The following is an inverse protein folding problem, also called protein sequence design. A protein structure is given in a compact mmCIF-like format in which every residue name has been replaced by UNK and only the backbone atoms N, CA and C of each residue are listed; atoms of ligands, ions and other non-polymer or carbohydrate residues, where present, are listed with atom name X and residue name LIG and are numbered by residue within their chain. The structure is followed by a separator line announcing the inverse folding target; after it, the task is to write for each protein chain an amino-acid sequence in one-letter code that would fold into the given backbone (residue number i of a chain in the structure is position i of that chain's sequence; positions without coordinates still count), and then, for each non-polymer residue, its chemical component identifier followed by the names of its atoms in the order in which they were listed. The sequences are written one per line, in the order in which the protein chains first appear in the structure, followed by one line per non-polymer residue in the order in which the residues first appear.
data_IF_957422394354
#
_entry.id   IF_957422394354
#
_cell.length_a   1.000
_cell.length_b   1.000
_cell.length_c   1.000
_cell.angle_alpha   90.00
_cell.angle_beta   90.00
_cell.angle_gamma   90.00
#
_symmetry.space_group_name_H-M   'P 1'
#
loop_
_entity.id
_entity.type
_entity.pdbx_description
1 polymer ?
#
# COMPACT_ATOMS: atom_id res chain seq x y z
N UNK A 1 23.94 22.97 -1.79
CA UNK A 1 22.99 23.25 -1.17
C UNK A 1 23.12 22.32 0.31
N UNK A 2 23.12 23.03 1.76
CA UNK A 2 23.35 22.29 2.77
C UNK A 2 22.33 20.97 3.17
N UNK A 3 22.42 20.14 3.07
CA UNK A 3 21.28 19.09 3.20
C UNK A 3 20.58 19.30 4.73
N UNK A 4 19.25 19.30 4.40
CA UNK A 4 18.95 19.59 5.93
C UNK A 4 18.22 18.21 6.15
N UNK A 5 17.56 17.95 7.77
CA UNK A 5 17.12 17.15 7.92
C UNK A 5 15.51 17.50 8.20
N UNK A 6 15.07 16.64 8.74
CA UNK A 6 12.90 17.47 8.72
C UNK A 6 12.60 18.23 9.56
N UNK A 7 13.80 18.57 10.67
CA UNK A 7 13.63 19.80 11.26
C UNK A 7 14.26 21.17 10.90
N UNK A 8 14.82 20.99 9.59
CA UNK A 8 15.70 21.81 9.06
C UNK A 8 17.25 22.22 9.08
N UNK A 9 17.84 21.04 10.39
CA UNK A 9 19.13 21.17 10.84
C UNK A 9 20.13 20.55 9.61
N UNK A 10 21.03 21.20 9.82
CA UNK A 10 22.25 20.45 8.27
C UNK A 10 22.67 19.12 9.09
N UNK A 11 22.61 18.47 7.93
CA UNK A 11 23.56 17.06 8.11
C UNK A 11 24.99 17.34 8.18
N UNK A 12 25.18 16.16 9.51
CA UNK A 12 26.71 15.78 9.05
C UNK A 12 27.22 14.94 8.08
N UNK A 13 28.28 15.39 7.09
CA UNK A 13 28.07 14.31 6.27
C UNK A 13 29.34 13.67 6.80
N UNK A 14 29.59 12.08 6.64
CA UNK A 14 30.48 11.35 7.48
C UNK A 14 31.08 10.14 6.35
N UNK A 15 32.05 9.78 6.27
CA UNK A 15 32.58 8.25 5.37
C UNK A 15 32.16 6.77 5.90
N UNK A 16 32.52 6.08 5.05
CA UNK A 16 31.89 4.32 5.28
C UNK A 16 33.24 3.87 6.15
N UNK A 17 34.26 4.54 6.65
CA UNK A 17 35.64 4.42 7.53
C UNK A 17 34.97 4.99 8.63
N UNK A 18 34.33 6.34 8.44
CA UNK A 18 34.67 6.82 10.14
C UNK A 18 32.84 6.05 10.60
N UNK A 19 31.87 5.67 9.46
CA UNK A 19 30.61 5.04 10.14
C UNK A 19 31.13 3.98 10.66
N UNK A 20 31.61 3.16 10.27
CA UNK A 20 32.29 1.71 10.74
C UNK A 20 32.57 1.71 12.22
N UNK A 21 33.76 2.76 12.29
CA UNK A 21 34.93 3.09 13.10
C UNK A 21 33.51 3.36 14.42
N UNK A 22 32.91 4.50 14.26
CA UNK A 22 31.84 4.74 15.74
C UNK A 22 31.03 3.90 16.05
N UNK A 23 30.74 2.91 15.32
CA UNK A 23 29.41 1.95 15.56
C UNK A 23 30.80 0.86 16.52
N UNK A 24 31.55 0.42 15.98
CA UNK A 24 32.64 -0.46 16.62
C UNK A 24 33.33 0.25 17.93
N UNK A 25 33.28 1.23 18.07
CA UNK A 25 33.93 2.06 18.78
C UNK A 25 33.08 2.15 20.16
N UNK A 26 31.38 1.46 20.06
CA UNK A 26 30.05 2.00 20.88
C UNK A 26 29.35 2.71 20.90
N UNK A 27 30.00 3.91 19.57
CA UNK A 27 28.55 4.60 19.21
C UNK A 27 27.01 4.30 18.53
N UNK A 28 26.43 4.16 19.25
CA UNK A 28 24.79 3.96 18.86
C UNK A 28 23.81 4.83 18.05
N UNK A 29 24.24 6.40 18.53
CA UNK A 29 23.05 7.61 17.95
C UNK A 29 23.86 8.06 16.74
N UNK A 30 23.81 8.22 15.82
CA UNK A 30 24.50 8.47 14.17
C UNK A 30 23.16 9.15 13.59
N UNK A 31 22.24 10.14 14.58
CA UNK A 31 21.33 10.66 13.64
C UNK A 31 21.62 11.84 13.24
N UNK A 32 21.10 12.60 12.43
CA UNK A 32 21.71 13.67 11.37
C UNK A 32 22.96 13.50 10.27
N UNK A 33 23.00 12.09 10.27
CA UNK A 33 24.19 11.41 9.40
C UNK A 33 24.11 11.88 7.73
N UNK A 34 25.07 12.17 7.06
CA UNK A 34 24.75 11.67 5.42
C UNK A 34 25.78 10.72 5.62
N UNK A 35 25.54 9.65 4.85
CA UNK A 35 26.14 8.68 4.36
C UNK A 35 25.91 8.23 2.96
N UNK A 36 26.77 8.92 1.28
CA UNK A 36 26.48 8.96 0.43
C UNK A 36 27.65 8.53 -0.24
N UNK A 37 26.86 7.35 -1.06
CA UNK A 37 27.76 6.73 -2.38
C UNK A 37 28.84 5.75 -2.00
N UNK A 38 29.07 5.31 -0.74
CA UNK A 38 29.41 4.34 0.21
C UNK A 38 29.16 2.50 -0.33
N UNK A 39 30.06 2.24 -0.67
CA UNK A 39 29.84 0.39 -0.75
C UNK A 39 30.48 0.27 0.41
N UNK A 40 29.68 -0.26 1.46
CA UNK A 40 30.01 -0.90 2.74
C UNK A 40 30.35 -2.02 2.45
N UNK A 41 29.95 -2.97 1.52
CA UNK A 41 30.12 -4.43 1.01
C UNK A 41 31.29 -4.11 0.57
N UNK A 42 31.77 -3.69 0.17
CA UNK A 42 33.43 -3.80 -0.64
C UNK A 42 34.28 -3.22 0.75
N UNK A 43 34.15 -2.79 2.01
CA UNK A 43 34.88 -2.16 2.98
C UNK A 43 35.83 -3.37 3.56
N UNK A 44 37.25 -2.96 3.97
CA UNK A 44 37.96 -4.41 4.42
C UNK A 44 37.43 -5.02 5.94
N UNK A 45 36.83 -3.81 6.82
CA UNK A 45 36.09 -4.41 8.03
C UNK A 45 34.96 -4.47 8.03
N UNK A 46 33.75 -4.38 6.72
CA UNK A 46 32.55 -4.96 6.67
C UNK A 46 32.14 -6.05 7.59
N UNK A 47 32.73 -7.33 7.21
CA UNK A 47 32.75 -8.12 7.95
C UNK A 47 32.84 -8.59 9.49
N UNK A 48 33.87 -7.71 9.66
CA UNK A 48 33.84 -7.71 11.57
C UNK A 48 32.70 -6.56 11.80
N UNK A 49 32.47 -5.65 11.59
CA UNK A 49 31.40 -4.43 11.91
C UNK A 49 30.03 -5.17 11.88
N UNK A 50 30.18 -5.93 10.90
CA UNK A 50 28.85 -6.89 11.16
C UNK A 50 28.42 -8.05 11.91
N UNK A 51 29.78 -8.69 12.36
CA UNK A 51 29.97 -9.49 13.29
C UNK A 51 30.13 -9.09 14.76
N UNK A 52 30.59 -7.67 14.98
CA UNK A 52 30.36 -6.56 16.16
C UNK A 52 28.85 -6.21 16.28
N UNK A 53 27.77 -5.78 15.10
CA UNK A 53 26.75 -5.78 15.68
C UNK A 53 25.59 -6.87 16.33
N UNK A 54 25.84 -8.26 15.39
CA UNK A 54 25.56 -9.38 16.40
C UNK A 54 25.73 -9.64 17.40
N UNK A 55 26.56 -9.54 17.79
CA UNK A 55 27.53 -9.54 19.02
C UNK A 55 26.77 -8.47 19.78
N UNK A 56 26.83 -7.03 19.69
CA UNK A 56 26.57 -6.47 20.19
C UNK A 56 24.28 -5.55 20.30
N UNK A 57 23.87 -6.03 19.56
CA UNK A 57 22.22 -6.23 19.77
C UNK A 57 21.29 -6.56 20.41
N UNK A 58 21.77 -7.94 21.44
CA UNK A 58 21.28 -8.44 22.38
C UNK A 58 20.68 -7.73 23.43
N UNK A 59 19.09 -6.76 23.28
CA UNK A 59 18.28 -6.36 24.51
C UNK A 59 18.70 -4.51 25.09
N UNK A 60 18.31 -3.98 23.65
CA UNK A 60 18.21 -2.23 24.06
C UNK A 60 19.39 -1.65 23.33
N UNK A 61 20.34 -2.33 22.97
CA UNK A 61 21.61 -1.53 22.29
C UNK A 61 21.98 -1.20 20.60
N UNK A 62 20.42 -1.21 20.01
CA UNK A 62 20.20 -1.20 19.38
C UNK A 62 20.74 0.44 18.10
N UNK A 63 21.10 -0.09 16.95
CA UNK A 63 21.44 1.44 16.45
C UNK A 63 20.43 2.55 15.97
N UNK A 64 20.57 3.75 16.08
CA UNK A 64 19.77 4.89 15.96
C UNK A 64 20.59 5.67 15.01
N UNK A 65 19.94 5.44 13.82
CA UNK A 65 19.89 6.56 12.68
C UNK A 65 18.59 7.19 12.22
N UNK A 66 17.94 7.88 13.26
CA UNK A 66 16.78 8.13 13.29
C UNK A 66 17.37 9.88 12.56
N UNK A 67 16.75 10.41 10.95
CA UNK A 67 16.46 11.23 10.79
C UNK A 67 18.06 11.76 9.65
N UNK A 68 18.69 10.67 9.45
CA UNK A 68 19.50 10.11 8.53
C UNK A 68 19.71 10.35 7.40
N UNK A 69 20.21 10.77 6.66
CA UNK A 69 19.97 10.49 5.09
C UNK A 69 21.23 9.56 4.76
N UNK A 70 20.62 8.09 3.82
CA UNK A 70 21.62 7.85 3.04
C UNK A 70 21.19 7.94 1.84
N UNK A 71 22.49 7.89 1.23
CA UNK A 71 21.97 7.38 -0.57
C UNK A 71 23.40 6.90 -0.95
N UNK A 72 22.24 5.92 -1.98
CA UNK A 72 23.51 4.75 -2.81
C UNK A 72 24.28 4.15 -1.72
N UNK A 73 24.05 3.85 -0.77
CA UNK A 73 24.66 3.13 0.19
C UNK A 73 24.62 1.35 -0.14
N UNK A 74 25.55 1.25 -0.20
CA UNK A 74 25.62 -0.76 -0.24
C UNK A 74 25.83 -0.92 1.06
N UNK A 75 24.94 -2.07 1.79
CA UNK A 75 24.89 -2.30 2.70
C UNK A 75 24.50 -4.02 2.75
N UNK A 76 24.55 -5.22 2.20
CA UNK A 76 24.03 -6.06 1.51
C UNK A 76 24.12 -7.09 2.63
N UNK A 77 22.98 -7.88 3.00
CA UNK A 77 23.57 -8.70 4.39
C UNK A 77 23.73 -7.91 5.46
N UNK A 78 23.50 -6.75 5.99
CA UNK A 78 23.82 -5.88 7.18
C UNK A 78 22.99 -6.35 8.36
N UNK A 79 23.56 -6.53 9.27
CA UNK A 79 22.64 -6.72 10.58
C UNK A 79 22.31 -5.85 11.45
N UNK A 80 20.85 -5.31 11.25
CA UNK A 80 20.57 -4.18 11.92
C UNK A 80 19.06 -4.69 12.47
N UNK A 81 19.19 -5.49 13.10
CA UNK A 81 17.93 -5.83 13.93
C UNK A 81 17.23 -4.42 14.71
N UNK A 82 16.09 -4.67 15.20
CA UNK A 82 15.52 -2.99 15.99
C UNK A 82 15.93 -1.43 16.00
N UNK A 83 16.93 -1.96 14.47
CA UNK A 83 17.22 -0.11 14.01
C UNK A 83 15.85 0.82 14.21
N UNK A 84 16.29 1.68 14.70
CA UNK A 84 15.52 2.84 14.85
C UNK A 84 15.73 4.35 14.11
N UNK A 85 15.40 3.66 12.93
CA UNK A 85 15.16 5.11 11.64
C UNK A 85 14.06 5.38 11.66
N UNK A 86 13.13 5.98 12.70
CA UNK A 86 12.57 6.76 11.96
C UNK A 86 12.97 8.26 11.36
N UNK A 87 11.82 8.29 10.84
CA UNK A 87 12.19 9.75 10.49
C UNK A 87 13.40 9.42 9.08
N UNK A 88 14.21 8.33 8.48
CA UNK A 88 15.27 8.32 7.95
C UNK A 88 15.02 8.45 6.51
N UNK A 89 15.92 9.00 5.62
CA UNK A 89 15.69 9.45 4.34
C UNK A 89 16.96 7.89 3.86
N UNK A 90 16.40 6.72 3.04
CA UNK A 90 16.94 5.99 2.13
C UNK A 90 16.85 5.99 0.88
N UNK A 91 17.76 6.69 -0.20
CA UNK A 91 17.60 6.70 -1.55
C UNK A 91 18.22 6.03 -1.94
N UNK A 92 17.91 5.34 -3.10
CA UNK A 92 18.49 4.24 -3.72
C UNK A 92 19.97 3.26 -3.27
N UNK A 93 19.44 2.64 -1.44
CA UNK A 93 20.45 1.98 -0.74
C UNK A 93 19.98 0.65 -0.79
N UNK A 94 21.32 -0.18 -0.84
CA UNK A 94 20.62 -1.79 -1.21
C UNK A 94 21.16 -2.56 0.10
N UNK A 95 20.22 -3.09 0.54
CA UNK A 95 19.96 -3.60 1.96
C UNK A 95 19.47 -4.93 1.63
N UNK A 96 19.86 -5.65 0.33
CA UNK A 96 19.53 -7.26 -0.37
C UNK A 96 19.91 -7.77 1.34
N UNK A 97 18.70 -8.64 1.55
CA UNK A 97 19.26 -9.82 2.76
C UNK A 97 19.60 -9.25 3.61
N UNK A 98 19.38 -7.76 4.00
CA UNK A 98 19.15 -7.30 5.19
C UNK A 98 18.53 -8.03 6.77
N UNK A 99 19.04 -8.08 7.71
CA UNK A 99 18.55 -8.34 9.09
C UNK A 99 17.59 -7.04 9.60
N UNK A 100 16.67 -6.70 9.59
CA UNK A 100 15.75 -5.34 10.05
C UNK A 100 14.83 -5.91 11.14
N UNK A 101 14.88 -7.28 11.25
CA UNK A 101 13.75 -7.41 12.64
C UNK A 101 13.32 -6.71 13.88
N UNK A 102 12.12 -6.30 13.91
CA UNK A 102 12.01 -5.30 14.79
C UNK A 102 12.03 -4.07 14.40
N UNK A 103 13.00 -3.37 13.32
CA UNK A 103 13.17 -2.14 12.70
C UNK A 103 12.00 -1.04 13.52
N UNK A 104 12.22 0.01 13.19
CA UNK A 104 11.75 1.18 13.71
C UNK A 104 11.95 1.80 12.55
N UNK A 105 11.14 1.64 11.44
CA UNK A 105 11.08 2.82 9.95
C UNK A 105 9.83 3.81 9.71
N UNK A 106 8.89 4.22 11.17
CA UNK A 106 7.98 4.96 11.34
C UNK A 106 8.31 6.40 10.69
N UNK A 107 7.51 6.44 9.37
CA UNK A 107 7.57 8.06 8.37
C UNK A 107 8.82 7.75 7.95
N UNK A 108 9.83 6.94 7.18
CA UNK A 108 10.54 7.02 6.80
C UNK A 108 10.92 6.67 4.99
N UNK A 109 11.37 7.44 4.35
CA UNK A 109 11.67 7.90 3.03
C UNK A 109 12.42 6.53 2.67
N UNK A 110 11.88 5.62 1.61
CA UNK A 110 12.78 4.46 1.22
C UNK A 110 12.13 4.90 -0.17
N UNK A 111 12.99 5.58 -1.06
CA UNK A 111 12.61 6.27 -2.30
C UNK A 111 14.15 4.66 -2.59
N UNK A 112 13.35 4.26 -3.82
CA UNK A 112 14.41 3.41 -4.69
C UNK A 112 15.44 2.16 -3.61
N UNK A 113 14.67 1.89 -2.35
CA UNK A 113 15.27 1.18 -1.59
C UNK A 113 15.40 -0.24 -2.38
N UNK A 114 16.56 -1.00 -1.55
CA UNK A 114 16.59 -2.54 -2.20
C UNK A 114 16.40 -3.72 -1.10
N UNK A 115 15.29 -4.26 -0.56
CA UNK A 115 15.41 -5.39 0.52
C UNK A 115 14.90 -6.47 0.10
N UNK A 116 15.27 -7.03 -0.94
CA UNK A 116 14.93 -8.14 -2.11
C UNK A 116 15.47 -9.24 -0.65
N UNK A 117 14.74 -10.19 -0.12
CA UNK A 117 14.95 -10.95 0.83
C UNK A 117 15.12 -10.81 2.06
N UNK A 118 15.38 -9.50 2.50
CA UNK A 118 15.62 -9.07 3.44
C UNK A 118 14.26 -9.23 4.97
N UNK A 119 14.94 -9.54 6.07
CA UNK A 119 14.32 -9.99 6.91
C UNK A 119 13.32 -8.56 7.62
N UNK A 120 11.95 -8.10 7.73
CA UNK A 120 11.41 -6.91 8.38
C UNK A 120 10.57 -7.54 9.25
N UNK A 121 10.91 -8.93 9.59
CA UNK A 121 9.35 -9.51 10.98
C UNK A 121 9.28 -8.36 11.84
N UNK A 122 8.19 -8.35 12.16
CA UNK A 122 7.44 -7.37 13.35
C UNK A 122 8.01 -5.84 13.03
N UNK A 123 8.63 -5.43 11.80
CA UNK A 123 8.88 -4.20 11.74
C UNK A 123 8.05 -2.77 12.02
N UNK A 124 8.02 -1.89 12.63
CA UNK A 124 7.40 -0.50 11.91
C UNK A 124 7.76 -0.21 10.43
N UNK A 125 6.94 0.13 9.83
CA UNK A 125 6.75 0.49 8.36
C UNK A 125 5.44 1.33 8.60
N UNK A 126 5.01 2.70 9.04
CA UNK A 126 3.71 3.14 9.39
C UNK A 126 4.43 4.30 8.63
N UNK A 127 3.39 4.71 8.12
CA UNK A 127 3.38 5.78 7.11
C UNK A 127 4.80 6.01 6.17
N UNK A 128 5.75 5.08 6.02
CA UNK A 128 6.56 4.62 5.03
C UNK A 128 6.39 5.32 3.47
N UNK A 129 7.33 5.92 2.70
CA UNK A 129 7.24 6.65 1.24
C UNK A 129 8.06 5.23 1.18
N UNK A 130 6.96 4.36 -0.28
CA UNK A 130 7.76 3.48 -0.93
C UNK A 130 7.82 3.50 -2.38
N UNK A 131 8.50 4.63 -2.80
CA UNK A 131 8.63 5.34 -4.08
C UNK A 131 10.12 4.06 -4.69
N UNK A 132 9.70 3.37 -5.94
CA UNK A 132 10.43 2.18 -6.58
C UNK A 132 11.36 1.50 -5.33
N UNK A 133 10.45 1.11 -4.40
CA UNK A 133 11.03 0.36 -3.63
C UNK A 133 11.12 -1.21 -4.01
N UNK A 134 12.05 -2.13 -3.27
CA UNK A 134 11.94 -3.64 -3.93
C UNK A 134 11.76 -4.36 -2.83
N UNK A 135 10.52 -4.61 -2.07
CA UNK A 135 10.47 -6.01 -1.32
C UNK A 135 10.53 -7.16 -1.69
N UNK A 136 10.78 -7.68 -2.79
CA UNK A 136 11.02 -8.98 -3.27
C UNK A 136 11.17 -10.10 -2.75
N UNK A 137 10.66 -11.21 -2.53
CA UNK A 137 10.90 -11.89 -1.36
C UNK A 137 11.12 -11.96 0.01
N UNK A 138 11.27 -10.70 0.39
CA UNK A 138 11.23 -9.89 1.87
C UNK A 138 10.33 -10.87 2.87
N UNK A 139 10.60 -10.89 4.24
CA UNK A 139 9.57 -11.37 5.28
C UNK A 139 9.32 -9.84 6.16
N UNK A 140 8.02 -9.98 5.69
CA UNK A 140 7.02 -8.98 6.25
C UNK A 140 6.68 -9.74 7.42
N UNK A 141 6.79 -10.86 7.73
CA UNK A 141 5.48 -11.63 9.16
C UNK A 141 5.46 -10.22 10.00
N UNK A 142 4.17 -10.09 10.28
CA UNK A 142 3.09 -9.13 11.09
C UNK A 142 4.12 -7.44 11.25
N UNK A 143 4.54 -7.61 10.43
CA UNK A 143 5.29 -5.93 9.52
C UNK A 143 3.90 -5.20 9.59
N UNK A 144 4.25 -3.89 9.92
CA UNK A 144 3.42 -2.54 10.04
C UNK A 144 3.50 -1.62 9.15
N UNK A 145 2.48 -1.94 8.07
CA UNK A 145 2.71 -0.72 6.92
C UNK A 145 1.26 -0.12 6.99
N UNK A 146 0.58 0.47 8.46
CA UNK A 146 -0.52 1.43 8.47
C UNK A 146 0.04 2.53 7.86
N UNK A 147 -0.68 2.96 6.38
CA UNK A 147 -0.97 4.06 6.12
C UNK A 147 0.78 4.31 5.36
N UNK A 148 1.12 3.17 5.05
CA UNK A 148 2.10 3.57 4.05
C UNK A 148 2.14 4.12 2.81
N UNK A 149 2.33 4.54 1.88
CA UNK A 149 2.34 5.19 0.53
C UNK A 149 3.46 5.47 -0.42
N UNK A 150 2.40 4.35 -1.91
CA UNK A 150 3.26 4.32 -3.08
C UNK A 150 3.46 6.44 -3.55
N UNK A 151 2.95 7.13 -3.26
CA UNK A 151 2.65 8.30 -3.50
C UNK A 151 3.98 8.80 -3.38
N UNK A 152 5.03 9.58 -4.21
CA UNK A 152 5.69 10.79 -3.85
C UNK A 152 5.89 11.38 -2.51
N UNK A 153 6.87 11.00 -1.95
CA UNK A 153 6.90 11.75 -0.76
C UNK A 153 7.61 13.26 -1.23
N UNK A 154 7.47 14.68 -2.12
CA UNK A 154 8.12 15.50 -1.39
C UNK A 154 9.19 15.69 -0.53
N UNK A 155 10.72 15.38 -1.35
CA UNK A 155 11.58 15.30 0.03
C UNK A 155 11.69 17.00 0.56
N UNK A 156 11.99 17.40 1.75
CA UNK A 156 11.55 18.30 2.37
C UNK A 156 12.66 19.65 1.60
N UNK A 157 13.73 18.89 1.28
CA UNK A 157 14.39 20.48 0.33
C UNK A 157 14.06 20.68 -0.95
N UNK A 158 13.20 19.59 -1.96
CA UNK A 158 12.43 20.10 -3.01
C UNK A 158 11.48 21.00 -2.18
N UNK A 159 10.20 20.40 -1.24
CA UNK A 159 9.18 21.55 -0.75
C UNK A 159 9.43 22.35 0.22
N UNK A 160 10.93 22.63 0.49
CA UNK A 160 10.64 24.28 1.27
C UNK A 160 11.64 24.63 0.15
N UNK A 161 11.78 24.32 -1.06
CA UNK A 161 12.44 25.44 -2.30
C UNK A 161 10.81 25.71 -3.05
N UNK A 162 10.23 25.09 -3.55
CA UNK A 162 9.30 24.73 -4.36
C UNK A 162 7.96 26.22 -2.53
N UNK A 163 7.87 25.83 -1.37
CA UNK A 163 7.32 26.81 -0.53
C UNK A 163 8.25 28.39 -0.62
N UNK A 164 8.99 28.04 -0.47
CA UNK A 164 10.43 29.31 -0.85
C UNK A 164 9.79 30.30 -2.20
N UNK A 165 9.79 29.59 -3.23
CA UNK A 165 9.94 29.69 -4.79
C UNK A 165 8.23 30.31 -4.35
N UNK A 166 6.94 29.84 -3.90
CA UNK A 166 5.86 30.44 -3.91
C UNK A 166 6.15 31.43 -2.83
N UNK A 167 6.42 31.64 -1.46
CA UNK A 167 6.11 32.47 -0.75
C UNK A 167 6.69 33.93 -1.50
N UNK A 168 7.93 33.52 -2.46
CA UNK A 168 8.87 34.40 -3.44
C UNK A 168 7.78 34.61 -4.59
N UNK A 169 6.57 33.71 -4.92
CA UNK A 169 5.43 34.52 -5.97
C UNK A 169 4.25 34.94 -5.53
N UNK A 170 4.02 35.02 -4.26
CA UNK A 170 2.86 36.05 -3.70
C UNK A 170 2.11 37.11 -4.69
N UNK A 171 2.76 37.13 -5.58
CA UNK A 171 2.48 38.04 -6.62
C UNK A 171 1.52 37.60 -7.63
N UNK A 172 1.12 36.12 -8.12
CA UNK A 172 0.47 35.59 -9.07
C UNK A 172 -0.28 34.33 -8.59
N UNK A 173 -1.67 34.87 -7.76
CA UNK A 173 -2.39 33.66 -7.83
C UNK A 173 -3.75 33.71 -8.65
N UNK A 174 -2.74 33.43 -10.07
CA UNK A 174 -3.75 33.10 -11.17
C UNK A 174 -3.39 31.53 -12.07
N UNK A 175 -1.87 31.80 -11.47
CA UNK A 175 -1.02 30.66 -12.39
C UNK A 175 -1.47 28.95 -11.74
N UNK A 176 -1.53 28.72 -10.52
CA UNK A 176 -1.83 27.49 -9.84
C UNK A 176 -3.57 26.84 -10.08
N UNK A 177 -3.47 25.79 -10.68
CA UNK A 177 -4.50 24.84 -10.96
C UNK A 177 -5.43 24.43 -9.76
N UNK A 178 -6.79 24.19 -9.66
CA UNK A 178 -7.59 23.84 -8.51
C UNK A 178 -6.98 22.40 -7.66
N UNK A 179 -6.47 21.87 -8.22
CA UNK A 179 -5.72 20.35 -8.24
C UNK A 179 -4.51 20.79 -7.16
N UNK A 180 -3.66 21.45 -7.25
CA UNK A 180 -2.59 22.10 -6.74
C UNK A 180 -2.93 22.54 -5.24
N UNK A 181 -3.94 23.48 -5.44
CA UNK A 181 -4.71 24.24 -4.50
C UNK A 181 -5.03 23.07 -3.44
N UNK A 182 -5.21 22.03 -3.79
CA UNK A 182 -6.07 21.01 -3.33
C UNK A 182 -4.87 19.65 -2.46
N UNK A 183 -4.27 19.74 -3.09
CA UNK A 183 -2.71 19.15 -2.70
C UNK A 183 -2.36 19.84 -1.66
N UNK A 184 -2.22 20.71 -1.81
CA UNK A 184 -1.34 21.86 -0.77
C UNK A 184 -2.47 21.68 0.64
N UNK A 185 -3.71 21.91 0.08
CA UNK A 185 -4.32 21.99 1.43
C UNK A 185 -4.47 20.79 2.54
N UNK A 186 -4.73 19.62 1.87
CA UNK A 186 -4.60 18.51 2.64
C UNK A 186 -3.02 18.11 3.18
N UNK A 187 -1.91 18.34 2.52
CA UNK A 187 -0.68 18.68 3.40
C UNK A 187 -0.47 19.91 4.47
N UNK A 188 -1.47 21.49 4.04
CA UNK A 188 -1.43 21.73 5.41
C UNK A 188 -2.49 21.23 6.43
N UNK A 189 -3.48 20.13 6.30
CA UNK A 189 -4.07 19.58 7.18
C UNK A 189 -3.38 18.75 7.82
N UNK A 190 -2.21 18.03 7.34
CA UNK A 190 -1.30 16.86 7.70
C UNK A 190 -0.79 17.50 8.80
N UNK A 191 0.31 18.84 8.38
CA UNK A 191 0.96 19.58 9.19
C UNK A 191 0.46 20.26 10.22
N UNK A 192 -1.04 20.51 10.42
CA UNK A 192 -1.65 21.07 11.11
C UNK A 192 -2.21 20.18 12.34
N UNK A 193 -2.80 19.03 11.72
CA UNK A 193 -2.56 17.60 12.76
C UNK A 193 -1.07 17.22 13.38
N UNK A 194 -0.14 17.46 13.07
CA UNK A 194 0.93 17.28 13.59
C UNK A 194 1.50 18.45 14.29
N UNK A 195 0.79 19.55 14.73
CA UNK A 195 0.47 21.21 15.68
C UNK A 195 2.03 22.14 15.27
N UNK A 196 2.15 21.83 14.00
CA UNK A 196 2.90 23.11 13.02
C UNK A 196 2.09 24.38 12.94
N UNK A 197 0.93 24.01 12.39
CA UNK A 197 -0.04 25.80 12.30
C UNK A 197 -0.80 25.58 13.05
N UNK A 198 -0.55 27.03 13.08
CA UNK A 198 -2.28 27.56 13.74
C UNK A 198 -3.89 27.14 14.20
N UNK A 199 -4.40 26.77 14.97
CA UNK A 199 -5.58 25.87 15.02
C UNK A 199 -6.87 27.02 14.77
N UNK A 200 -6.75 28.28 14.29
CA UNK A 200 -7.89 29.15 14.20
C UNK A 200 -8.61 29.31 12.54
N UNK A 201 -8.83 28.22 11.90
CA UNK A 201 -9.51 28.36 11.01
C UNK A 201 -10.97 26.98 10.94
N UNK A 202 -11.58 27.32 11.30
CA UNK A 202 -12.71 26.05 11.27
C UNK A 202 -13.68 26.50 9.90
N UNK A 203 -13.39 27.29 9.37
CA UNK A 203 -13.92 27.83 7.95
C UNK A 203 -13.96 26.93 6.70
N UNK A 204 -13.15 26.44 6.56
CA UNK A 204 -13.03 25.70 5.20
C UNK A 204 -13.13 24.51 4.47
N UNK A 205 -13.56 23.34 5.87
CA UNK A 205 -14.62 22.87 5.12
C UNK A 205 -16.45 22.94 5.04
N UNK A 206 -16.65 24.54 4.65
CA UNK A 206 -17.95 24.96 4.58
C UNK A 206 -17.58 25.73 2.95
N UNK A 207 -16.19 25.60 2.57
CA UNK A 207 -15.74 25.86 1.09
C UNK A 207 -15.88 25.33 -0.02
N UNK A 208 -15.21 24.09 0.29
CA UNK A 208 -15.17 22.90 -0.44
C UNK A 208 -16.74 22.14 -0.84
N UNK A 209 -17.87 22.44 -0.21
CA UNK A 209 -18.93 22.17 -0.56
C UNK A 209 -20.18 22.81 -1.09
N UNK A 210 -19.42 24.05 -1.98
CA UNK A 210 -19.88 25.02 -2.90
C UNK A 210 -19.61 25.46 -4.07
N UNK A 211 -18.40 24.10 -4.81
CA UNK A 211 -17.68 24.35 -6.17
C UNK A 211 -17.96 22.54 -6.99
N UNK A 212 -19.15 22.00 -6.32
CA UNK A 212 -19.49 20.66 -7.57
C UNK A 212 -20.28 21.01 -8.25
N UNK A 213 -20.04 21.51 -9.58
CA UNK A 213 -21.04 21.81 -11.09
C UNK A 213 -19.88 21.90 -11.99
N UNK A 214 -19.51 21.13 -13.31
CA UNK A 214 -19.13 21.22 -14.24
C UNK A 214 -18.29 21.46 -14.20
N UNK A 215 -17.10 20.37 -15.21
CA UNK A 215 -16.07 19.66 -15.95
C UNK A 215 -14.94 19.16 -15.11
N UNK A 216 -15.93 17.58 -15.04
CA UNK A 216 -14.60 16.36 -14.61
C UNK A 216 -14.29 15.75 -16.28
N UNK A 217 -13.41 16.16 -16.93
CA UNK A 217 -12.43 16.05 -17.64
C UNK A 217 -11.53 15.34 -18.37
N UNK A 218 -10.57 14.38 -17.45
CA UNK A 218 -9.25 14.13 -17.76
C UNK A 218 -8.12 14.95 -17.55
N UNK A 219 -7.42 14.98 -16.30
CA UNK A 219 -6.31 14.87 -16.38
C UNK A 219 -5.55 13.52 -15.32
N UNK A 220 -5.57 12.64 -16.23
CA UNK A 220 -5.05 11.46 -15.59
C UNK A 220 -4.04 11.18 -15.77
N UNK A 221 -3.05 11.74 -16.38
CA UNK A 221 -2.04 11.71 -17.11
C UNK A 221 -0.45 12.73 -16.79
N UNK A 222 -0.25 12.96 -15.55
CA UNK A 222 1.21 13.45 -15.62
C UNK A 222 1.31 13.51 -14.14
N UNK A 223 1.03 12.66 -12.81
CA UNK A 223 1.50 12.37 -11.22
C UNK A 223 1.78 10.68 -11.58
N UNK A 224 3.53 10.75 -11.74
CA UNK A 224 4.08 9.26 -11.29
C UNK A 224 3.37 8.06 -10.95
N UNK A 225 2.70 7.39 -11.54
CA UNK A 225 2.12 6.17 -11.23
C UNK A 225 3.07 5.28 -10.19
N UNK A 226 2.70 4.24 -9.31
CA UNK A 226 3.02 3.37 -8.63
C UNK A 226 3.64 2.81 -9.01
N UNK A 227 4.31 2.26 -10.23
CA UNK A 227 4.77 1.39 -11.10
C UNK A 227 5.63 0.18 -10.65
N UNK A 228 6.74 0.89 -9.77
CA UNK A 228 7.58 0.25 -9.06
C UNK A 228 8.41 -0.34 -7.93
N UNK A 229 7.23 -0.34 -7.16
CA UNK A 229 7.17 -0.62 -5.78
C UNK A 229 6.70 -2.13 -5.69
N UNK A 230 7.54 -3.53 -5.76
CA UNK A 230 7.33 -4.64 -5.22
C UNK A 230 7.65 -5.39 -4.12
N UNK A 231 6.78 -5.88 -4.03
CA UNK A 231 6.22 -7.12 -2.82
C UNK A 231 6.18 -8.47 -3.45
N UNK A 232 6.90 -8.69 -4.58
CA UNK A 232 6.48 -10.20 -5.09
C UNK A 232 6.88 -11.05 -5.09
N UNK A 233 6.61 -12.07 -4.27
CA UNK A 233 7.05 -13.26 -3.43
C UNK A 233 7.61 -12.95 -2.21
N UNK A 234 7.19 -11.91 -1.66
CA UNK A 234 7.12 -11.70 -0.44
C UNK A 234 6.15 -12.22 0.71
N UNK A 235 6.90 -12.58 2.00
CA UNK A 235 5.75 -13.02 3.24
C UNK A 235 5.50 -11.63 4.17
N UNK A 236 3.74 -11.08 3.32
CA UNK A 236 3.34 -10.21 4.26
C UNK A 236 2.45 -10.87 5.44
N UNK A 237 2.64 -12.19 5.69
CA UNK A 237 1.73 -12.51 6.60
C UNK A 237 1.51 -12.24 7.72
N UNK A 238 0.19 -12.13 8.67
CA UNK A 238 -0.47 -11.12 9.52
C UNK A 238 -0.23 -9.56 9.23
N UNK A 239 0.66 -9.21 8.28
CA UNK A 239 1.07 -7.66 8.23
C UNK A 239 -0.51 -6.78 8.26
N UNK A 240 -0.04 -5.86 8.72
CA UNK A 240 -1.16 -4.55 8.18
C UNK A 240 -0.90 -3.59 7.79
N UNK A 241 -1.74 -3.49 6.73
CA UNK A 241 -1.76 -2.74 5.81
C UNK A 241 -2.93 -1.81 5.76
N UNK A 242 -3.64 -1.36 6.94
CA UNK A 242 -4.94 -0.41 7.29
C UNK A 242 -5.01 1.04 6.73
N UNK A 243 -5.33 1.70 5.79
CA UNK A 243 -5.46 2.84 5.21
C UNK A 243 -4.03 2.77 4.24
N UNK A 244 -3.43 1.82 3.97
CA UNK A 244 -2.09 2.30 2.51
C UNK A 244 -2.60 2.19 1.39
N UNK A 245 -1.95 3.31 0.57
CA UNK A 245 -2.24 3.72 -0.63
C UNK A 245 -0.51 3.16 -1.39
N UNK A 246 -1.78 1.65 -1.76
CA UNK A 246 -0.56 0.79 -2.57
C UNK A 246 -1.15 0.59 -4.23
N UNK A 247 -1.40 1.66 -4.71
CA UNK A 247 -1.93 1.48 -5.84
C UNK A 247 -0.68 0.89 -7.42
N UNK A 248 -1.39 0.13 -8.33
CA UNK A 248 -0.54 -0.60 -8.99
C UNK A 248 0.48 -1.08 -8.56
N UNK A 249 0.65 -1.68 -7.04
CA UNK A 249 2.22 -2.30 -6.84
C UNK A 249 1.87 -4.01 -6.70
N UNK A 250 3.10 -4.34 -7.13
CA UNK A 250 3.16 -5.93 -7.28
C UNK A 250 3.34 -6.84 -5.77
N UNK A 251 2.12 -7.74 -5.97
CA UNK A 251 2.13 -8.71 -4.96
C UNK A 251 1.93 -9.91 -5.91
N UNK A 252 2.92 -10.09 -6.92
CA UNK A 252 2.81 -10.91 -7.82
C UNK A 252 3.04 -12.70 -6.92
N UNK A 253 2.56 -13.73 -6.39
CA UNK A 253 3.38 -14.53 -5.89
C UNK A 253 3.51 -14.18 -4.50
N UNK A 254 2.83 -13.19 -3.66
CA UNK A 254 2.88 -13.00 -2.25
C UNK A 254 1.97 -13.82 -1.50
N UNK A 255 2.50 -13.90 -0.38
CA UNK A 255 1.50 -14.07 1.28
C UNK A 255 1.13 -13.10 1.58
N UNK A 256 0.29 -13.05 2.09
CA UNK A 256 -0.70 -12.06 2.37
C UNK A 256 -1.96 -12.90 3.77
N UNK A 257 -1.34 -13.90 4.15
CA UNK A 257 -2.48 -14.88 5.13
C UNK A 257 -2.93 -14.15 6.27
N UNK A 258 -3.69 -14.04 6.94
CA UNK A 258 -4.47 -13.35 7.84
C UNK A 258 -4.15 -11.84 7.62
N UNK A 259 -3.69 -11.26 6.88
CA UNK A 259 -3.49 -9.57 6.66
C UNK A 259 -4.40 -8.85 6.34
N UNK A 260 -4.28 -7.88 7.23
CA UNK A 260 -5.47 -6.11 7.66
C UNK A 260 -4.90 -5.74 5.75
N UNK A 261 -5.73 -5.39 4.98
CA UNK A 261 -5.66 -4.80 4.46
C UNK A 261 -7.09 -4.04 4.00
N UNK A 262 -7.98 -3.31 4.88
CA UNK A 262 -8.52 -2.78 4.32
C UNK A 262 -8.31 -0.92 4.74
N UNK A 263 -9.89 -0.19 4.83
CA UNK A 263 -9.73 1.20 5.94
C UNK A 263 -11.18 0.83 6.36
N UNK A 264 -10.67 1.08 7.85
CA UNK A 264 -12.16 1.32 8.51
C UNK A 264 -12.78 2.10 8.45
N UNK A 265 -12.75 3.49 7.83
CA UNK A 265 -13.63 4.35 7.26
C UNK A 265 -14.68 4.07 6.30
N UNK A 266 -14.29 2.78 5.55
CA UNK A 266 -15.14 2.21 4.10
C UNK A 266 -16.43 1.79 4.76
N UNK A 267 -17.25 2.57 3.86
CA UNK A 267 -18.75 2.35 4.13
C UNK A 267 -19.04 0.32 3.48
N UNK A 268 -19.53 -0.16 3.42
CA UNK A 268 -19.67 -1.35 3.13
C UNK A 268 -21.11 -1.87 2.21
N UNK A 269 -21.86 -0.93 3.13
CA UNK A 269 -23.36 -1.47 2.87
C UNK A 269 -23.98 -0.37 1.45
N UNK A 270 -23.21 0.50 0.57
CA UNK A 270 -23.14 1.54 -0.48
C UNK A 270 -22.67 1.25 -1.35
N UNK A 271 -23.15 0.69 -2.23
CA UNK A 271 -22.90 0.60 -3.74
C UNK A 271 -23.29 1.44 -4.35
N UNK A 272 -24.35 1.96 -4.07
CA UNK A 272 -25.33 3.10 -5.24
C UNK A 272 -25.49 4.19 -4.79
N UNK A 273 -24.23 5.23 -4.20
CA UNK A 273 -23.88 6.54 -3.86
C UNK A 273 -22.92 7.02 -4.93
N UNK A 274 -23.27 8.43 -5.47
CA UNK A 274 -22.84 9.43 -5.96
C UNK A 274 -21.63 9.81 -5.17
N UNK A 275 -21.89 9.18 -3.91
CA UNK A 275 -20.78 9.83 -3.12
C UNK A 275 -19.00 9.29 -3.68
N UNK A 276 -17.94 10.37 -3.15
CA UNK A 276 -16.64 10.05 -3.50
C UNK A 276 -16.10 8.83 -3.55
N UNK A 277 -16.15 8.22 -4.72
CA UNK A 277 -15.07 7.01 -4.82
C UNK A 277 -13.98 6.82 -3.60
N UNK A 278 -14.17 6.02 -2.75
CA UNK A 278 -13.32 5.18 -1.68
C UNK A 278 -12.00 5.49 -1.77
N UNK A 279 -11.32 6.22 -0.81
CA UNK A 279 -9.59 6.61 -1.54
C UNK A 279 -8.87 5.11 -2.02
N UNK A 280 -8.28 5.59 -3.23
CA UNK A 280 -7.77 4.89 -3.93
C UNK A 280 -6.32 3.92 -3.27
N UNK A 281 -6.72 2.91 -2.64
CA UNK A 281 -5.56 2.07 -1.87
C UNK A 281 -5.00 0.62 -2.97
N UNK A 282 -5.63 0.01 -3.56
CA UNK A 282 -5.15 -1.31 -4.37
C UNK A 282 -6.02 -1.14 -5.90
N UNK A 283 -6.05 -0.10 -6.33
CA UNK A 283 -6.57 0.29 -7.73
C UNK A 283 -4.57 -0.23 -8.88
N UNK A 284 -5.28 -1.28 -9.58
CA UNK A 284 -4.53 -1.74 -10.25
C UNK A 284 -3.24 -2.49 -10.05
N UNK A 285 -3.37 -2.74 -8.31
CA UNK A 285 -2.55 -3.86 -8.14
C UNK A 285 -2.78 -5.30 -8.84
N UNK A 286 -1.35 -5.87 -8.35
CA UNK A 286 -1.28 -7.31 -8.80
C UNK A 286 -1.04 -8.26 -8.07
N UNK A 287 -2.15 -9.27 -7.91
CA UNK A 287 -2.48 -10.30 -6.59
C UNK A 287 -2.23 -11.56 -7.08
N UNK A 288 -1.68 -11.51 -8.64
CA UNK A 288 -1.68 -12.54 -9.53
C UNK A 288 -0.56 -14.03 -8.40
N UNK A 289 -1.33 -15.22 -8.55
CA UNK A 289 -0.73 -16.04 -7.97
C UNK A 289 -0.52 -15.75 -6.90
N UNK A 290 -1.03 -15.14 -5.70
CA UNK A 290 -0.81 -14.31 -4.31
C UNK A 290 -1.95 -15.44 -3.56
N UNK A 291 -1.40 -15.71 -2.51
CA UNK A 291 -1.65 -16.74 -1.23
C UNK A 291 -2.67 -15.41 -0.46
N UNK A 292 -4.10 -15.32 -0.49
CA UNK A 292 -4.65 -14.09 0.58
C UNK A 292 -5.54 -15.00 1.62
N UNK A 293 -5.15 -16.20 1.96
CA UNK A 293 -5.92 -17.10 2.74
C UNK A 293 -6.50 -16.05 4.02
N UNK A 294 -7.98 -16.12 4.33
CA UNK A 294 -8.54 -15.67 5.97
C UNK A 294 -8.20 -14.03 5.87
N UNK A 295 -7.35 -13.35 4.65
CA UNK A 295 -6.98 -12.13 4.85
C UNK A 295 -8.38 -11.18 4.75
N UNK A 296 -8.08 -10.17 5.34
CA UNK A 296 -8.92 -8.59 5.34
C UNK A 296 -8.84 -8.10 4.55
N UNK A 297 -9.69 -7.92 3.35
CA UNK A 297 -9.80 -6.55 2.54
C UNK A 297 -11.32 -5.64 2.38
N UNK A 298 -11.91 -5.66 3.74
CA UNK A 298 -13.26 -5.29 3.64
C UNK A 298 -12.92 -3.83 3.20
N UNK A 299 -14.40 -3.22 1.93
CA UNK A 299 -14.40 -2.05 2.02
C UNK A 299 -13.28 -1.46 0.90
N UNK A 300 -12.37 -2.35 1.04
CA UNK A 300 -11.43 -1.79 -0.08
C UNK A 300 -11.49 -0.98 -1.58
N UNK A 301 -10.46 -0.56 -2.23
CA UNK A 301 -10.64 -0.15 -3.51
C UNK A 301 -10.08 -0.74 -4.42
N UNK A 302 -10.17 -1.58 -5.09
CA UNK A 302 -9.40 -2.82 -5.41
C UNK A 302 -9.78 -2.93 -7.21
N UNK A 303 -10.43 -1.73 -7.72
CA UNK A 303 -10.77 -1.73 -8.93
C UNK A 303 -9.71 -1.90 -10.07
N UNK A 304 -10.19 -2.65 -11.06
CA UNK A 304 -8.83 -3.02 -12.29
C UNK A 304 -7.89 -4.09 -11.77
N UNK A 305 -7.53 -4.27 -10.29
CA UNK A 305 -6.87 -5.07 -9.99
C UNK A 305 -6.77 -6.54 -10.38
N UNK A 306 -5.42 -7.03 -10.39
CA UNK A 306 -5.26 -8.56 -10.93
C UNK A 306 -5.33 -9.54 -9.80
N UNK A 307 -6.45 -10.21 -9.82
CA UNK A 307 -6.11 -11.68 -9.01
C UNK A 307 -6.39 -12.73 -9.57
N UNK A 308 -5.90 -12.97 -10.48
CA UNK A 308 -5.71 -14.27 -11.61
C UNK A 308 -4.86 -15.28 -10.82
N UNK A 309 -5.75 -16.26 -10.80
CA UNK A 309 -4.85 -17.53 -10.03
C UNK A 309 -4.50 -17.23 -8.69
N UNK A 310 -4.95 -16.25 -7.59
CA UNK A 310 -4.91 -16.19 -6.05
C UNK A 310 -6.03 -17.02 -5.24
N UNK A 311 -5.25 -17.02 -4.19
CA UNK A 311 -5.77 -18.29 -3.67
C UNK A 311 -6.76 -17.16 -2.40
N UNK A 312 -8.02 -17.07 -2.46
CA UNK A 312 -9.03 -15.95 -1.90
C UNK A 312 -9.79 -16.78 -0.54
N UNK A 313 -9.33 -18.14 -0.29
CA UNK A 313 -9.69 -18.77 1.15
C UNK A 313 -10.10 -18.32 2.15
N UNK A 314 -11.23 -18.22 1.88
CA UNK A 314 -11.88 -17.77 3.85
C UNK A 314 -11.09 -16.24 3.59
N UNK A 315 -11.24 -15.67 2.58
CA UNK A 315 -10.80 -14.22 2.80
C UNK A 315 -12.20 -13.40 3.04
N UNK A 316 -12.44 -11.88 3.22
CA UNK A 316 -13.38 -11.10 3.70
C UNK A 316 -12.74 -10.14 2.45
N UNK A 317 -13.91 -10.01 1.65
CA UNK A 317 -14.09 -8.85 0.98
C UNK A 317 -15.01 -8.32 0.54
N UNK A 318 -15.99 -8.45 2.00
CA UNK A 318 -17.46 -7.81 2.19
C UNK A 318 -17.09 -6.15 1.46
N UNK A 319 -18.12 -5.61 0.53
CA UNK A 319 -17.93 -4.35 0.22
C UNK A 319 -16.72 -3.98 -0.62
N UNK A 320 -15.99 -4.95 -0.90
CA UNK A 320 -14.89 -4.46 -1.78
C UNK A 320 -15.07 -3.40 -2.97
N UNK A 321 -14.02 -2.63 -3.89
CA UNK A 321 -14.81 -1.77 -4.70
C UNK A 321 -13.77 -2.96 -6.08
N UNK A 322 -14.19 -3.78 -6.95
CA UNK A 322 -13.51 -4.46 -7.85
C UNK A 322 -13.69 -4.44 -9.35
N UNK A 323 -14.55 -2.84 -9.48
CA UNK A 323 -15.25 -3.45 -10.81
C UNK A 323 -14.12 -2.98 -12.15
N UNK A 324 -14.38 -3.98 -12.67
CA UNK A 324 -13.33 -4.74 -13.76
C UNK A 324 -12.18 -5.41 -13.29
N UNK A 325 -12.42 -6.41 -12.44
CA UNK A 325 -10.95 -7.06 -11.74
C UNK A 325 -10.68 -8.06 -12.62
N UNK A 326 -9.50 -9.15 -12.46
CA UNK A 326 -10.14 -10.00 -13.17
C UNK A 326 -9.43 -10.86 -12.17
N UNK A 327 -10.34 -12.00 -11.89
CA UNK A 327 -10.60 -12.85 -10.98
C UNK A 327 -10.52 -14.15 -11.75
N UNK A 328 -9.62 -14.49 -13.27
CA UNK A 328 -9.60 -15.38 -13.51
C UNK A 328 -8.64 -16.97 -12.93
N UNK A 329 -9.13 -17.87 -13.12
CA UNK A 329 -8.49 -18.86 -12.17
C UNK A 329 -8.50 -18.80 -10.97
N UNK A 330 -9.12 -17.53 -9.75
CA UNK A 330 -8.95 -17.31 -8.61
C UNK A 330 -9.80 -18.60 -7.73
N UNK A 331 -8.81 -18.22 -6.65
CA UNK A 331 -10.18 -19.31 -5.59
C UNK A 331 -10.68 -18.89 -4.35
N UNK A 332 -12.03 -18.60 -4.56
CA UNK A 332 -13.54 -18.44 -3.90
C UNK A 332 -13.94 -19.01 -2.43
N UNK A 333 -12.56 -19.60 -2.04
CA UNK A 333 -13.58 -21.38 -1.02
C UNK A 333 -14.26 -20.13 0.10
N UNK A 334 -14.70 -20.27 0.35
CA UNK A 334 -15.05 -19.86 2.22
C UNK A 334 -14.95 -18.19 2.15
N UNK A 335 -15.18 -17.50 0.41
CA UNK A 335 -14.92 -16.04 0.50
C UNK A 335 -16.68 -15.11 0.63
N UNK A 336 -16.41 -13.86 1.24
CA UNK A 336 -17.14 -13.05 2.05
C UNK A 336 -17.12 -12.11 0.42
N UNK A 337 -18.13 -12.11 -0.20
CA UNK A 337 -18.26 -11.13 -1.09
C UNK A 337 -19.21 -10.12 -1.07
N UNK A 338 -20.33 -10.09 -0.12
CA UNK A 338 -21.05 -9.47 0.62
C UNK A 338 -21.16 -8.02 0.20
N UNK A 339 -21.84 -7.64 -0.75
CA UNK A 339 -21.92 -5.74 -0.65
C UNK A 339 -20.71 -5.65 -1.98
N UNK A 340 -19.87 -6.13 -1.96
CA UNK A 340 -19.09 -6.39 -2.84
C UNK A 340 -19.75 -5.55 -4.63
N UNK A 341 -18.55 -4.61 -4.89
CA UNK A 341 -18.66 -4.17 -6.61
C UNK A 341 -17.80 -4.67 -7.41
N UNK A 342 -18.55 -5.54 -8.22
CA UNK A 342 -18.32 -6.77 -9.18
C UNK A 342 -18.20 -6.27 -10.63
N UNK A 343 -18.50 -5.08 -10.59
CA UNK A 343 -18.81 -4.66 -11.60
C UNK A 343 -17.98 -4.84 -13.40
N UNK A 344 -18.39 -5.65 -13.93
CA UNK A 344 -17.63 -6.18 -15.33
C UNK A 344 -16.06 -6.78 -14.67
N UNK A 345 -16.23 -7.37 -13.81
CA UNK A 345 -15.16 -8.18 -13.35
C UNK A 345 -15.35 -9.66 -14.32
N UNK A 346 -13.86 -9.84 -14.64
CA UNK A 346 -13.82 -11.30 -15.30
C UNK A 346 -13.42 -12.58 -13.98
N UNK A 347 -14.79 -13.98 -14.27
CA UNK A 347 -14.29 -14.79 -13.51
C UNK A 347 -14.00 -16.22 -14.56
N UNK A 348 -13.55 -15.96 -15.44
CA UNK A 348 -12.75 -16.94 -16.04
C UNK A 348 -11.91 -18.34 -15.54
N UNK A 349 -12.43 -19.55 -15.65
CA UNK A 349 -12.26 -20.69 -14.79
C UNK A 349 -12.12 -20.35 -13.63
N UNK A 350 -12.77 -19.43 -12.82
CA UNK A 350 -12.48 -19.35 -11.52
C UNK A 350 -13.18 -20.38 -10.59
N UNK A 351 -12.51 -20.88 -9.39
CA UNK A 351 -13.65 -21.72 -8.48
C UNK A 351 -13.97 -21.68 -7.41
N UNK A 352 -14.92 -22.22 -7.19
CA UNK A 352 -15.80 -22.40 -5.70
C UNK A 352 -16.14 -24.02 -5.10
N UNK A 353 -15.48 -24.60 -4.62
CA UNK A 353 -15.34 -26.08 -3.78
C UNK A 353 -16.32 -25.82 -2.76
N UNK A 354 -16.30 -24.62 -2.04
CA UNK A 354 -17.00 -24.54 -0.91
C UNK A 354 -17.37 -23.13 -0.88
N UNK A 355 -18.34 -22.96 0.17
CA UNK A 355 -19.31 -21.80 -0.28
C UNK A 355 -18.77 -20.31 -0.63
N UNK A 356 -19.34 -19.40 -1.30
CA UNK A 356 -18.85 -18.21 -1.92
C UNK A 356 -20.08 -17.49 -1.34
N UNK A 357 -20.10 -15.96 -0.72
CA UNK A 357 -20.88 -15.57 -0.75
C UNK A 357 -20.95 -14.06 -1.01
N UNK A 358 -22.34 -13.96 -2.32
CA UNK A 358 -22.15 -12.60 -2.90
C UNK A 358 -23.35 -11.81 -2.25
N UNK A 359 -24.06 -12.06 -1.30
CA UNK A 359 -25.29 -10.96 -0.77
C UNK A 359 -25.11 -10.19 -1.03
N UNK A 360 -26.34 -9.14 -1.71
CA UNK A 360 -26.35 -7.69 -2.15
C UNK A 360 -25.28 -7.40 -3.02
N UNK A 361 -24.22 -8.24 -3.45
CA UNK A 361 -23.08 -8.21 -4.07
C UNK A 361 -23.44 -7.12 -5.68
N UNK A 362 -23.02 -7.18 -6.41
CA UNK A 362 -22.97 -6.11 -7.55
C UNK A 362 -22.55 -7.14 -8.58
N UNK A 363 -23.05 -7.77 -9.63
CA UNK A 363 -22.19 -8.61 -11.03
C UNK A 363 -22.92 -8.31 -12.12
N UNK A 364 -23.30 -7.00 -12.67
CA UNK A 364 -23.47 -6.29 -13.29
C UNK A 364 -22.20 -6.27 -14.49
N UNK A 365 -22.37 -6.75 -16.06
CA UNK A 365 -21.24 -6.37 -16.69
C UNK A 365 -20.43 -7.69 -16.46
N UNK A 366 -20.40 -8.84 -15.30
CA UNK A 366 -19.17 -9.56 -14.91
C UNK A 366 -19.38 -10.24 -16.07
N UNK A 367 -17.98 -11.07 -16.45
CA UNK A 367 -17.55 -11.95 -17.78
C UNK A 367 -17.49 -13.10 -17.24
N UNK A 368 -17.60 -14.21 -17.75
CA UNK A 368 -17.51 -15.51 -17.94
C UNK A 368 -18.16 -16.08 -16.38
N UNK A 369 -19.30 -15.59 -16.24
CA UNK A 369 -20.02 -16.91 -14.94
C UNK A 369 -19.94 -17.83 -15.11
N UNK A 370 -20.50 -18.54 -16.57
CA UNK A 370 -20.44 -19.49 -16.83
C UNK A 370 -19.18 -20.62 -16.71
N UNK A 371 -18.19 -19.84 -16.83
CA UNK A 371 -17.01 -21.01 -16.75
C UNK A 371 -16.30 -20.80 -15.15
N UNK A 372 -17.09 -20.20 -13.74
CA UNK A 372 -16.73 -20.19 -13.14
C UNK A 372 -17.09 -21.73 -12.40
N UNK A 373 -16.12 -22.47 -11.76
CA UNK A 373 -16.52 -23.75 -11.36
C UNK A 373 -17.24 -24.07 -10.12
N UNK A 374 -18.40 -24.55 -9.75
CA UNK A 374 -18.75 -24.40 -8.82
C UNK A 374 -19.46 -23.47 -7.97
N UNK A 375 -20.10 -22.43 -9.11
CA UNK A 375 -20.95 -20.79 -8.56
C UNK A 375 -22.31 -21.40 -8.02
N UNK A 376 -22.87 -21.75 -9.43
CA UNK A 376 -24.47 -22.45 -8.92
C UNK A 376 -24.05 -23.40 -7.72
N UNK A 377 -23.44 -24.19 -7.50
CA UNK A 377 -23.41 -25.66 -6.48
C UNK A 377 -22.85 -24.95 -5.06
N UNK A 378 -22.37 -24.09 -4.79
CA UNK A 378 -21.46 -23.60 -3.91
C UNK A 378 -21.63 -22.07 -3.93
N UNK A 379 -22.16 -20.94 -4.79
CA UNK A 379 -22.62 -19.66 -4.99
C UNK A 379 -23.42 -19.71 -3.48
N UNK A 380 -23.58 -18.38 -2.68
CA UNK A 380 -24.85 -18.02 -2.13
C UNK A 380 -24.97 -16.75 -2.28
N UNK A 381 -26.55 -16.59 -3.17
CA UNK A 381 -26.93 -15.53 -3.60
C UNK A 381 -27.99 -15.25 -2.92
N UNK A 382 -28.10 -13.57 -2.46
CA UNK A 382 -29.12 -12.61 -2.17
C UNK A 382 -29.30 -11.52 -2.09
N UNK A 383 -30.04 -11.06 -2.95
CA UNK A 383 -30.55 -9.38 -3.40
C UNK A 383 -29.37 -9.12 -4.40
N UNK A 384 -28.24 -10.04 -4.86
CA UNK A 384 -27.50 -9.88 -6.00
C UNK A 384 -28.03 -9.43 -7.03
N UNK A 385 -26.93 -8.19 -7.43
CA UNK A 385 -27.77 -7.25 -8.55
C UNK A 385 -26.88 -7.97 -9.87
N UNK A 386 -27.79 -8.14 -11.27
CA UNK A 386 -27.09 -8.45 -12.09
C UNK A 386 -28.05 -8.04 -13.44
N UNK A 387 -27.36 -8.36 -14.81
CA UNK A 387 -28.43 -7.63 -15.91
C UNK A 387 -29.48 -8.56 -16.23
N UNK A 388 -30.20 -8.17 -17.16
CA UNK A 388 -31.21 -9.21 -17.53
C UNK A 388 -30.38 -10.00 -18.44
N UNK A 389 -29.86 -10.07 -19.04
CA UNK A 389 -28.71 -11.57 -19.85
C UNK A 389 -27.84 -12.30 -18.46
N UNK A 390 -27.01 -11.57 -17.59
CA UNK A 390 -26.86 -12.21 -16.61
C UNK A 390 -27.65 -13.31 -15.59
N UNK A 391 -28.85 -12.85 -15.06
CA UNK A 391 -30.04 -13.55 -14.66
C UNK A 391 -30.41 -14.71 -15.06
N UNK A 392 -30.65 -14.34 -16.76
CA UNK A 392 -31.22 -15.52 -17.78
C UNK A 392 -30.34 -16.92 -17.77
N UNK A 393 -28.64 -16.54 -17.76
CA UNK A 393 -27.36 -17.37 -17.90
C UNK A 393 -27.56 -18.33 -16.47
N UNK A 394 -27.72 -17.60 -15.36
CA UNK A 394 -27.47 -17.75 -14.07
C UNK A 394 -28.64 -18.73 -13.39
N UNK A 395 -30.28 -18.64 -14.26
CA UNK A 395 -31.27 -19.66 -14.04
C UNK A 395 -31.33 -20.75 -14.79
N UNK A 396 -30.85 -20.57 -16.17
CA UNK A 396 -30.12 -21.75 -16.92
C UNK A 396 -29.27 -22.76 -16.25
N UNK A 397 -27.60 -22.15 -15.58
CA UNK A 397 -27.13 -22.96 -14.85
C UNK A 397 -27.57 -24.02 -14.02
N UNK A 398 -28.78 -23.08 -12.85
CA UNK A 398 -29.58 -23.97 -11.61
C UNK A 398 -30.29 -25.02 -12.07
N UNK A 399 -31.02 -24.48 -13.98
CA UNK A 399 -31.83 -25.36 -14.07
C UNK A 399 -31.02 -27.06 -14.50
N UNK A 400 -30.04 -26.52 -15.38
CA UNK A 400 -29.30 -27.30 -15.10
C UNK A 400 -28.96 -28.55 -13.99
N UNK A 401 -28.52 -28.36 -13.12
CA UNK A 401 -28.30 -28.11 -11.80
C UNK A 401 -29.30 -29.14 -11.17
N UNK A 402 -30.28 -29.20 -11.31
CA UNK A 402 -31.61 -29.83 -11.33
C UNK A 402 -31.85 -28.83 -9.96
N UNK A 403 -31.31 -27.47 -9.72
CA UNK A 403 -31.85 -26.67 -8.68
C UNK A 403 -33.15 -25.98 -8.65
N UNK A 404 -33.81 -25.68 -7.78
CA UNK A 404 -34.81 -24.71 -7.62
C UNK A 404 -34.46 -23.51 -7.12
N UNK A 405 -34.45 -22.06 -7.77
CA UNK A 405 -34.86 -20.88 -7.32
C UNK A 405 -35.70 -20.81 -6.34
N UNK A 406 -35.18 -21.40 -5.10
CA UNK A 406 -36.23 -21.14 -3.82
C UNK A 406 -35.52 -19.80 -2.82
N UNK A 407 -34.71 -19.53 -3.24
CA UNK A 407 -33.83 -18.16 -2.29
C UNK A 407 -32.78 -17.29 -3.02
N UNK A 408 -32.88 -17.23 -4.08
CA UNK A 408 -32.02 -16.51 -4.91
C UNK A 408 -32.83 -15.28 -5.33
N UNK A 409 -32.82 -14.14 -4.81
CA UNK A 409 -33.37 -12.73 -5.09
C UNK A 409 -32.36 -12.35 -5.55
N UNK A 410 -32.62 -12.02 -6.98
CA UNK A 410 -31.69 -10.89 -8.15
C UNK A 410 -32.54 -10.07 -7.99
N UNK A 411 -31.71 -8.53 -7.59
CA UNK A 411 -32.20 -7.50 -8.20
C UNK A 411 -31.80 -7.22 -9.79
N UNK A 412 -32.95 -6.92 -10.16
CA UNK A 412 -32.63 -6.95 -12.17
C UNK A 412 -32.66 -5.33 -12.51
N UNK A 413 -31.69 -4.66 -12.68
CA UNK A 413 -31.81 -2.77 -13.51
C UNK A 413 -32.08 -3.13 -14.74
N UNK A 414 -32.75 -2.69 -15.37
CA UNK A 414 -33.26 -2.60 -16.98
C UNK A 414 -32.12 -2.03 -17.69
#
# INVERSE_FOLDING_TARGET
MELVDIDGKSLRKITGDEFIQKIISGERYLERILLEDVNLNQHPRFAEFNQYLKENTLGGNSLVLSQAYLKGVQAKGIYLPYLNGRYITLEDVDLEGAYLEGADLEEAQLSGIILRGANLREACLQQVFLNEADFSWAVLERADLTGASTRTSYSHTTLKERIDEMESSELDKTNFSLKERLSINAMRIHLRKQGYLDPSVDDYKRFLLKKRAHDEEVVESTLFEGENVSFARANLNRATLIGAYLKGVDFRGASLIDAMIHDDSANIHRIDTDEESPPMMLEDADFRESDLTSAIMKGANAAKAKFSGANLTNTNISGVYAAGADFSNAEFNQTDLTFADLRNSDFMNARIVKNAWFGNADLRGAKNLDKCSGLIRNGRFSYTMVTQKEKWLLEEMLRKEGKRLMTTRWDVQK
#
